data_IF_243808557351
#
_entry.id   IF_243808557351
#
_cell.length_a   1.000
_cell.length_b   1.000
_cell.length_c   1.000
_cell.angle_alpha   90.00
_cell.angle_beta   90.00
_cell.angle_gamma   90.00
#
_symmetry.space_group_name_H-M   'P 1'
#
loop_
_entity.id
_entity.type
_entity.pdbx_description
1 polymer ?
#
# COMPACT_ATOMS: atom_id res chain seq x y z
N UNK A 1 -2.48 26.55 12.71
CA UNK A 1 -2.76 27.17 13.46
C UNK A 1 -3.41 26.48 14.57
N UNK A 2 -3.25 26.85 15.80
CA UNK A 2 -3.99 26.26 17.11
C UNK A 2 -5.80 26.22 16.96
N UNK A 3 -6.25 27.76 17.46
CA UNK A 3 -7.73 27.79 16.99
C UNK A 3 -7.61 29.22 16.01
N UNK A 4 -9.20 29.46 15.78
CA UNK A 4 -9.54 30.30 15.02
C UNK A 4 -9.79 31.57 15.92
N UNK A 5 -9.55 32.77 15.39
CA UNK A 5 -9.73 34.07 16.07
C UNK A 5 -9.61 34.96 14.95
N UNK A 6 -9.26 36.38 16.04
CA UNK A 6 -9.38 37.84 15.20
C UNK A 6 -8.02 38.74 15.77
N UNK A 7 -7.25 39.15 15.02
CA UNK A 7 -6.04 39.78 14.99
C UNK A 7 -6.70 41.04 15.85
N UNK A 8 -6.28 41.62 16.92
CA UNK A 8 -6.31 43.00 17.63
C UNK A 8 -5.80 44.33 16.56
N UNK A 9 -6.23 44.04 15.59
CA UNK A 9 -5.97 44.95 14.74
C UNK A 9 -7.03 45.86 13.80
N UNK A 10 -7.07 46.86 13.06
CA UNK A 10 -7.55 47.77 12.96
C UNK A 10 -9.07 47.42 11.57
N UNK A 11 -8.39 46.11 11.16
CA UNK A 11 -9.16 45.32 10.12
C UNK A 11 -9.78 43.89 10.48
N UNK A 12 -10.00 43.65 11.87
CA UNK A 12 -10.06 42.55 12.53
C UNK A 12 -9.73 41.49 11.19
N UNK A 13 -8.55 41.19 11.23
CA UNK A 13 -7.61 39.91 10.26
C UNK A 13 -7.79 39.17 10.95
N UNK A 14 -8.90 37.86 10.78
CA UNK A 14 -8.40 36.71 10.93
C UNK A 14 -7.12 36.00 11.11
N UNK A 15 -7.28 35.04 11.97
CA UNK A 15 -6.33 34.00 12.31
C UNK A 15 -6.20 33.31 10.80
N UNK A 16 -6.87 32.71 9.67
CA UNK A 16 -6.45 32.27 9.02
C UNK A 16 -5.96 32.87 8.02
N UNK A 17 -6.37 34.22 7.72
CA UNK A 17 -5.50 35.08 6.59
C UNK A 17 -4.69 35.79 7.10
N UNK A 18 -4.21 35.87 8.74
CA UNK A 18 -2.76 36.25 8.73
C UNK A 18 -1.88 34.68 8.28
N UNK A 19 -2.42 33.38 8.58
CA UNK A 19 -1.33 32.59 8.69
C UNK A 19 -1.32 31.93 7.17
N UNK A 20 -1.96 32.24 6.67
CA UNK A 20 -2.46 32.22 4.62
C UNK A 20 -1.11 33.35 3.92
N UNK A 21 -1.31 34.34 4.90
CA UNK A 21 0.01 35.59 4.08
C UNK A 21 1.21 35.15 4.53
N UNK A 22 1.38 34.60 6.07
CA UNK A 22 2.41 34.56 6.73
C UNK A 22 3.38 33.33 5.47
N UNK A 23 2.56 32.00 5.61
CA UNK A 23 2.77 30.86 4.59
C UNK A 23 3.09 31.27 3.11
N UNK A 24 2.57 31.92 2.57
CA UNK A 24 2.35 32.88 1.09
C UNK A 24 3.83 33.22 1.23
N UNK A 25 4.58 34.14 2.27
CA UNK A 25 5.46 34.88 2.24
C UNK A 25 6.97 33.51 2.90
N UNK A 26 6.41 32.56 3.41
CA UNK A 26 7.22 31.70 3.65
C UNK A 26 8.19 31.01 2.51
N UNK A 27 6.69 30.17 1.97
CA UNK A 27 7.07 29.61 0.48
C UNK A 27 7.86 30.71 -0.13
N UNK A 28 7.25 31.68 -0.42
CA UNK A 28 7.95 32.71 -1.48
C UNK A 28 9.69 32.98 -1.32
N UNK A 29 9.89 33.22 -0.01
CA UNK A 29 11.19 33.28 0.32
C UNK A 29 12.25 32.00 -0.05
N UNK A 30 11.74 31.04 0.27
CA UNK A 30 11.99 29.84 0.54
C UNK A 30 12.61 29.05 -1.46
N UNK A 31 11.68 29.19 -1.72
CA UNK A 31 11.38 28.52 -3.36
C UNK A 31 11.94 29.53 -4.35
N UNK A 32 11.93 30.87 -4.23
CA UNK A 32 11.98 31.99 -5.21
C UNK A 32 13.20 32.04 -5.89
N UNK A 33 13.78 31.96 -7.27
CA UNK A 33 14.93 31.91 -7.73
C UNK A 33 15.19 33.39 -7.68
N UNK A 34 16.25 33.84 -7.04
CA UNK A 34 17.13 34.98 -6.86
C UNK A 34 18.47 35.12 -7.97
N UNK A 35 19.56 35.89 -8.03
CA UNK A 35 20.79 35.77 -8.12
C UNK A 35 22.10 34.98 -7.12
N UNK A 36 21.46 34.42 -6.30
CA UNK A 36 22.51 33.57 -5.59
C UNK A 36 21.44 31.84 -5.66
N UNK A 37 20.08 31.78 -6.72
CA UNK A 37 19.84 30.42 -6.59
C UNK A 37 18.61 30.61 -5.74
N UNK A 38 18.21 29.57 -5.42
CA UNK A 38 16.39 29.39 -4.08
C UNK A 38 17.42 28.41 -2.92
N UNK A 39 16.47 28.86 -1.56
CA UNK A 39 17.20 28.28 -0.78
C UNK A 39 16.43 26.26 -1.05
N UNK A 40 14.97 26.26 -1.20
CA UNK A 40 14.46 25.00 -1.26
C UNK A 40 13.62 24.90 -2.27
N UNK A 41 13.11 23.99 -2.83
CA UNK A 41 12.17 23.66 -3.12
C UNK A 41 11.00 23.33 -2.33
N UNK A 42 9.41 23.70 -2.95
CA UNK A 42 8.62 23.62 -1.59
C UNK A 42 7.24 23.29 -2.40
N UNK A 43 6.83 21.97 -2.32
CA UNK A 43 5.60 21.36 -2.69
C UNK A 43 4.65 21.49 -1.62
N UNK A 44 3.35 22.35 -1.85
CA UNK A 44 2.10 22.01 -0.71
C UNK A 44 0.82 21.21 -1.23
N UNK A 45 1.46 20.59 -1.88
CA UNK A 45 0.11 19.70 -2.76
C UNK A 45 -0.49 18.40 -1.59
N UNK A 46 0.57 18.15 -0.62
CA UNK A 46 0.16 17.32 0.29
C UNK A 46 -0.74 17.53 1.51
N UNK A 47 -1.23 18.61 1.77
CA UNK A 47 -2.19 19.67 1.84
C UNK A 47 -3.25 18.93 1.85
N UNK A 48 -4.32 19.54 2.93
CA UNK A 48 -5.67 18.93 2.96
C UNK A 48 -6.82 19.98 2.08
N UNK A 49 -7.46 18.84 1.20
CA UNK A 49 -7.61 19.25 -0.27
C UNK A 49 -7.00 19.29 -0.98
N UNK A 50 -5.64 18.82 -1.13
CA UNK A 50 -4.76 19.33 -2.29
C UNK A 50 -4.67 20.56 -2.71
N UNK A 51 -4.48 20.89 -3.99
CA UNK A 51 -4.39 22.37 -4.94
C UNK A 51 -5.70 23.07 -4.65
N UNK A 52 -7.49 22.83 -4.51
CA UNK A 52 -8.18 23.26 -4.04
C UNK A 52 -8.19 23.80 -2.46
N UNK A 53 -7.98 23.68 -1.35
CA UNK A 53 -7.72 23.68 -0.06
C UNK A 53 -7.09 24.62 0.38
N UNK A 54 -7.32 25.54 1.64
CA UNK A 54 -6.77 26.55 1.87
C UNK A 54 -4.83 26.07 1.96
N UNK A 55 -3.84 27.30 1.91
CA UNK A 55 -2.56 26.70 2.22
C UNK A 55 -2.47 26.53 3.70
N UNK A 56 -3.15 27.11 4.64
CA UNK A 56 -2.74 26.70 5.80
C UNK A 56 -4.68 26.90 6.98
N UNK A 57 -4.67 25.47 7.56
CA UNK A 57 -5.66 25.38 8.48
C UNK A 57 -5.43 25.06 9.97
N UNK A 58 -6.59 25.69 10.67
CA UNK A 58 -6.38 25.64 12.11
C UNK A 58 -6.37 23.71 12.40
N UNK A 59 -6.25 23.22 13.63
CA UNK A 59 -5.81 22.26 14.30
C UNK A 59 -7.55 21.51 14.17
N UNK A 60 -8.46 21.84 14.16
CA UNK A 60 -9.74 21.46 14.16
C UNK A 60 -10.43 21.40 12.83
N UNK A 61 -9.59 22.42 12.00
CA UNK A 61 -9.99 21.89 10.31
C UNK A 61 -9.18 20.53 10.15
N UNK A 62 -7.77 20.53 10.04
CA UNK A 62 -6.94 19.70 10.64
C UNK A 62 -7.62 18.05 10.83
N UNK A 63 -8.40 17.55 12.20
CA UNK A 63 -8.70 16.80 12.54
C UNK A 63 -9.93 16.60 11.94
N UNK A 64 -10.71 17.83 11.78
CA UNK A 64 -12.32 17.14 10.68
C UNK A 64 -11.87 16.68 9.33
N UNK A 65 -11.26 17.51 8.76
CA UNK A 65 -10.73 16.69 7.28
C UNK A 65 -9.98 15.21 7.44
N UNK A 66 -8.89 15.35 8.17
CA UNK A 66 -8.32 13.64 8.43
C UNK A 66 -9.18 12.71 8.80
N UNK A 67 -10.77 13.08 9.56
CA UNK A 67 -11.73 12.11 10.08
C UNK A 67 -12.80 11.80 8.94
N UNK A 68 -13.39 12.94 8.14
CA UNK A 68 -14.10 12.46 7.18
C UNK A 68 -14.07 12.65 5.75
N UNK A 69 -12.54 13.12 5.61
CA UNK A 69 -12.52 13.46 4.18
C UNK A 69 -10.92 12.94 3.49
N UNK A 70 -10.22 12.77 4.68
CA UNK A 70 -8.62 12.23 3.88
C UNK A 70 -9.33 10.79 3.58
N UNK A 71 -8.13 10.96 2.56
CA UNK A 71 -8.16 9.61 1.86
C UNK A 71 -6.20 8.44 2.31
N UNK A 72 -6.78 7.16 2.63
CA UNK A 72 -5.62 6.34 2.27
C UNK A 72 -4.26 6.65 2.03
N UNK A 73 -3.82 7.10 0.68
CA UNK A 73 -2.74 8.15 1.16
C UNK A 73 -2.38 9.06 1.59
N UNK A 74 -3.33 9.83 1.86
CA UNK A 74 -2.61 10.89 3.10
C UNK A 74 -1.90 10.24 4.32
N UNK A 75 -2.49 8.98 4.25
CA UNK A 75 -1.83 7.93 5.79
C UNK A 75 -0.19 7.93 5.49
N UNK A 76 0.08 7.12 4.21
CA UNK A 76 1.10 6.89 3.79
C UNK A 76 1.92 8.40 3.69
N UNK A 77 1.81 9.85 3.21
CA UNK A 77 2.69 10.73 3.09
C UNK A 77 2.74 11.44 4.88
N UNK A 78 1.46 11.00 5.59
CA UNK A 78 1.82 11.92 6.76
C UNK A 78 2.68 10.64 8.01
N UNK A 79 3.00 9.86 7.28
CA UNK A 79 4.05 9.11 8.16
C UNK A 79 5.55 9.70 7.81
N UNK A 80 5.83 10.07 6.91
CA UNK A 80 7.16 11.19 7.06
C UNK A 80 6.56 12.41 7.75
N UNK A 81 5.87 12.72 7.93
CA UNK A 81 5.39 14.36 8.34
C UNK A 81 6.13 14.52 9.97
N UNK A 82 6.54 15.79 9.58
CA UNK A 82 6.99 16.59 11.11
C UNK A 82 7.03 18.06 11.25
N UNK A 83 7.27 18.21 12.26
CA UNK A 83 7.42 19.60 12.83
C UNK A 83 8.53 20.28 11.95
N UNK A 84 8.82 21.23 11.47
CA UNK A 84 10.35 22.21 10.99
C UNK A 84 10.20 23.27 12.01
N UNK A 85 9.31 23.90 12.30
CA UNK A 85 9.05 25.36 12.92
C UNK A 85 7.60 25.46 13.90
N UNK A 86 7.92 26.94 14.47
CA UNK A 86 6.62 27.10 15.24
C UNK A 86 6.42 26.50 16.59
N UNK A 87 5.33 26.91 17.89
CA UNK A 87 5.34 26.12 18.66
C UNK A 87 5.27 24.37 18.45
N UNK A 88 6.46 24.14 19.12
CA UNK A 88 6.70 22.67 19.40
C UNK A 88 5.51 22.01 20.35
N UNK A 89 5.16 22.17 21.24
CA UNK A 89 4.42 21.79 22.46
C UNK A 89 2.99 21.52 21.33
N UNK A 90 2.81 22.48 20.95
CA UNK A 90 0.68 22.69 20.10
C UNK A 90 1.29 21.78 19.23
N UNK A 91 2.39 21.77 17.95
CA UNK A 91 2.54 20.66 16.99
C UNK A 91 2.80 19.02 17.67
N UNK A 92 2.87 18.65 18.97
CA UNK A 92 3.28 17.37 19.46
C UNK A 92 1.80 17.05 19.48
N UNK A 93 0.72 17.98 20.22
CA UNK A 93 -0.80 17.52 20.37
C UNK A 93 -1.33 17.54 19.20
N UNK A 94 -1.06 18.46 18.13
CA UNK A 94 -1.65 18.05 16.65
C UNK A 94 -1.30 16.45 16.14
N UNK A 95 -0.12 16.01 16.61
CA UNK A 95 0.42 14.65 16.00
C UNK A 95 -0.08 13.80 17.20
N UNK A 96 -0.47 13.99 18.26
CA UNK A 96 -0.89 12.69 18.65
C UNK A 96 -2.54 12.81 18.34
N UNK A 97 -3.02 14.02 17.98
CA UNK A 97 -4.85 14.17 17.40
C UNK A 97 -4.65 13.13 16.05
N UNK A 98 -3.73 13.28 15.21
CA UNK A 98 -3.76 12.55 13.91
C UNK A 98 -3.45 11.17 14.09
N UNK A 99 -2.72 10.97 15.06
CA UNK A 99 -1.78 9.59 15.50
C UNK A 99 -2.84 8.00 15.04
N UNK A 100 -4.37 8.43 15.41
CA UNK A 100 -5.40 7.23 14.73
C UNK A 100 -5.59 7.03 13.72
N UNK A 101 -5.63 8.40 13.17
CA UNK A 101 -5.84 8.56 11.54
C UNK A 101 -4.71 7.76 10.80
N UNK A 102 -3.25 7.91 11.28
CA UNK A 102 -2.29 7.85 10.31
C UNK A 102 -2.25 6.00 10.86
N UNK A 103 -1.95 5.55 12.02
CA UNK A 103 -1.61 4.25 12.50
C UNK A 103 -2.71 3.90 12.95
N UNK A 104 -3.97 3.08 12.49
CA UNK A 104 -5.29 2.15 12.89
C UNK A 104 -4.40 1.24 13.94
N UNK A 105 -5.83 1.36 15.39
CA UNK A 105 -5.36 0.05 16.05
C UNK A 105 -5.69 -1.36 15.24
N UNK A 106 -6.73 -1.05 14.67
CA UNK A 106 -7.64 -2.30 14.20
C UNK A 106 -6.97 -2.44 13.21
N UNK A 107 -7.05 -3.25 12.44
CA UNK A 107 -6.35 -4.21 10.93
C UNK A 107 -7.96 -3.96 10.30
N UNK A 108 -8.03 -2.88 9.61
CA UNK A 108 -9.20 -2.85 8.11
C UNK A 108 -8.52 -4.23 7.68
N UNK A 109 -9.29 -5.26 7.13
CA UNK A 109 -8.90 -5.80 5.88
C UNK A 109 -8.87 -5.79 4.84
N UNK A 110 -9.54 -4.76 4.50
CA UNK A 110 -9.37 -4.22 3.47
C UNK A 110 -7.33 -3.07 3.74
N UNK A 111 -6.78 -2.84 4.03
CA UNK A 111 -5.53 -2.71 4.54
C UNK A 111 -4.73 -2.67 3.60
N UNK A 112 -4.66 -4.26 3.59
CA UNK A 112 -3.86 -5.16 2.96
C UNK A 112 -4.07 -4.91 0.85
N UNK A 113 -5.38 -4.95 0.68
CA UNK A 113 -6.21 -4.44 -0.49
C UNK A 113 -5.77 -3.35 -1.15
N UNK A 114 -5.75 -1.65 -0.24
CA UNK A 114 -5.65 -0.92 -0.24
C UNK A 114 -4.06 -0.92 -0.80
N UNK A 115 -3.18 -1.56 0.14
CA UNK A 115 -1.45 -1.41 -0.65
C UNK A 115 -1.65 -1.96 -1.63
N UNK A 116 -2.03 -3.38 -2.13
CA UNK A 116 -2.07 -3.72 -3.52
C UNK A 116 -2.37 -2.59 -4.09
N UNK A 117 -3.68 -1.76 -4.20
CA UNK A 117 -4.05 -1.21 -5.14
C UNK A 117 -3.11 0.04 -5.40
N UNK A 118 -2.78 0.32 -4.25
CA UNK A 118 -1.45 1.36 -4.48
C UNK A 118 -0.12 0.91 -4.97
N UNK A 119 0.41 -0.20 -4.57
CA UNK A 119 1.40 -0.77 -5.27
C UNK A 119 1.06 -1.26 -6.88
N UNK A 120 -0.21 -1.39 -7.26
CA UNK A 120 -0.80 -1.47 -8.81
C UNK A 120 -0.63 -0.14 -9.35
N UNK A 121 -0.96 0.92 -8.49
CA UNK A 121 -1.02 2.47 -9.18
C UNK A 121 0.23 2.75 -9.42
N UNK A 122 0.80 2.36 -8.28
CA UNK A 122 2.63 2.79 -8.36
C UNK A 122 3.05 2.39 -9.56
N UNK A 123 3.37 1.00 -9.55
CA UNK A 123 3.03 0.13 -10.87
C UNK A 123 3.51 0.54 -11.92
N UNK A 124 1.56 1.08 -12.47
CA UNK A 124 1.37 1.07 -13.48
C UNK A 124 1.82 2.75 -14.01
N UNK A 125 2.15 3.54 -13.21
CA UNK A 125 3.03 4.88 -13.29
C UNK A 125 3.72 4.60 -13.70
N UNK A 126 4.78 4.07 -13.00
CA UNK A 126 6.16 3.94 -13.51
C UNK A 126 6.35 2.98 -15.06
N UNK A 127 4.95 1.98 -15.37
CA UNK A 127 5.15 1.09 -16.36
C UNK A 127 5.02 2.64 -18.15
N UNK A 128 4.40 3.74 -17.46
CA UNK A 128 3.99 4.72 -18.32
C UNK A 128 5.08 5.69 -18.81
N UNK A 129 6.28 5.68 -17.50
CA UNK A 129 7.21 6.31 -17.85
C UNK A 129 8.26 5.34 -18.41
N UNK A 130 9.45 6.14 -19.15
CA UNK A 130 10.33 5.21 -19.56
C UNK A 130 10.98 4.65 -18.55
N UNK A 131 11.38 4.30 -16.99
CA UNK A 131 11.59 4.61 -15.62
C UNK A 131 12.57 3.32 -15.45
N UNK A 132 13.22 2.73 -16.50
CA UNK A 132 14.10 1.39 -16.83
C UNK A 132 15.28 2.43 -16.09
N UNK A 133 15.83 3.24 -16.16
CA UNK A 133 16.98 4.52 -15.59
C UNK A 133 16.62 5.11 -14.69
N UNK A 134 15.36 5.18 -13.81
CA UNK A 134 15.49 5.82 -12.43
C UNK A 134 15.66 5.22 -11.43
N UNK A 135 16.51 4.98 -10.59
CA UNK A 135 16.77 4.37 -9.56
C UNK A 135 16.32 4.58 -8.50
N UNK A 136 15.14 5.68 -8.29
CA UNK A 136 14.30 5.96 -6.94
C UNK A 136 12.97 5.10 -7.39
N UNK A 137 12.48 5.33 -8.50
CA UNK A 137 11.41 5.03 -8.97
C UNK A 137 11.04 4.15 -10.03
N UNK A 138 12.13 3.51 -10.36
CA UNK A 138 12.50 2.51 -11.11
C UNK A 138 12.08 0.81 -10.44
N UNK A 139 11.69 -0.16 -11.22
CA UNK A 139 11.96 -1.72 -10.70
C UNK A 139 13.23 -1.76 -9.63
N UNK A 140 12.45 -2.04 -8.18
CA UNK A 140 14.12 -2.28 -7.50
C UNK A 140 14.88 -1.25 -6.93
N UNK A 141 14.24 -0.29 -7.11
CA UNK A 141 14.61 1.41 -6.37
C UNK A 141 14.67 2.03 -5.19
N UNK A 142 14.81 2.70 -4.78
CA UNK A 142 14.89 3.19 -3.17
C UNK A 142 13.11 3.40 -2.91
N UNK A 143 12.26 3.72 -3.63
CA UNK A 143 10.87 3.97 -3.35
C UNK A 143 10.47 2.54 -2.93
N UNK A 144 10.82 1.71 -3.24
CA UNK A 144 10.19 0.09 -2.62
C UNK A 144 10.56 -0.40 -1.64
N UNK A 145 12.01 0.15 -0.96
CA UNK A 145 12.61 -0.16 0.13
C UNK A 145 11.94 0.63 1.00
N UNK A 146 11.64 1.86 0.72
CA UNK A 146 10.99 2.50 1.18
C UNK A 146 9.08 2.34 1.60
N UNK A 147 8.82 1.39 1.05
CA UNK A 147 7.13 1.17 0.40
C UNK A 147 7.15 -0.19 1.77
N UNK A 148 8.26 -1.21 1.73
CA UNK A 148 8.35 -2.18 2.16
C UNK A 148 7.81 -1.73 4.09
N UNK A 149 9.55 -0.51 3.98
CA UNK A 149 9.02 0.21 5.64
C UNK A 149 7.67 0.19 5.99
N UNK A 150 6.98 1.30 5.29
CA UNK A 150 5.90 1.90 5.21
C UNK A 150 4.99 1.23 5.48
N UNK A 151 4.88 0.22 4.40
CA UNK A 151 3.53 -1.19 4.41
C UNK A 151 3.45 -1.84 5.97
N UNK A 152 4.58 -2.21 6.17
CA UNK A 152 4.65 -2.38 7.93
C UNK A 152 3.95 -1.53 9.18
N UNK A 153 4.65 -0.48 9.02
CA UNK A 153 3.70 0.81 9.55
C UNK A 153 2.61 0.72 9.60
N UNK A 154 2.06 0.73 8.22
CA UNK A 154 0.22 0.85 8.26
C UNK A 154 -0.38 -0.31 9.18
N UNK A 155 0.40 -1.15 8.94
CA UNK A 155 -0.32 -2.07 9.33
C UNK A 155 -0.20 -2.84 10.28
N UNK A 156 1.28 -2.35 10.96
CA UNK A 156 1.58 -2.87 12.83
C UNK A 156 1.40 -1.58 13.51
N UNK A 157 2.04 -0.80 13.10
CA UNK A 157 2.15 0.35 13.72
C UNK A 157 0.94 1.07 14.86
N UNK A 158 -0.31 1.14 14.72
CA UNK A 158 -1.00 1.03 15.67
C UNK A 158 -1.01 0.15 17.31
N UNK A 159 -0.60 -1.34 16.39
CA UNK A 159 -0.31 -2.12 17.98
C UNK A 159 1.47 -2.23 18.27
N UNK A 160 2.08 -2.25 17.28
CA UNK A 160 3.11 -1.57 17.67
C UNK A 160 4.18 -0.33 17.53
N UNK A 161 4.26 0.91 18.58
CA UNK A 161 4.17 1.96 18.62
C UNK A 161 5.72 2.21 18.14
N UNK A 162 6.64 1.29 18.32
CA UNK A 162 7.77 1.26 18.01
C UNK A 162 8.38 1.38 16.45
N UNK A 163 7.18 0.75 15.88
CA UNK A 163 7.69 1.58 14.02
C UNK A 163 6.79 2.46 13.80
N UNK A 164 6.51 3.27 15.11
CA UNK A 164 6.09 4.73 14.09
C UNK A 164 7.18 5.77 14.52
N UNK A 165 8.55 5.25 13.61
CA UNK A 165 9.44 6.11 13.50
C UNK A 165 9.73 6.71 11.55
N UNK A 166 10.50 7.62 11.18
CA UNK A 166 10.38 8.23 10.29
C UNK A 166 11.57 8.02 9.36
N UNK A 167 12.46 7.10 9.92
CA UNK A 167 13.82 6.86 8.91
C UNK A 167 13.45 5.65 8.70
N UNK A 168 13.96 5.07 7.88
CA UNK A 168 13.39 3.75 7.17
C UNK A 168 14.65 2.59 7.60
N UNK A 169 15.58 3.27 8.25
CA UNK A 169 16.50 1.90 8.84
C UNK A 169 16.45 1.75 10.29
N UNK A 170 15.73 3.38 10.62
CA UNK A 170 15.78 2.04 12.55
C UNK A 170 14.15 1.53 11.97
N UNK A 171 13.24 1.88 10.92
CA UNK A 171 11.52 0.97 11.05
C UNK A 171 12.90 -0.55 10.70
N UNK A 172 13.05 -0.57 9.38
CA UNK A 172 13.85 -2.05 9.34
C UNK A 172 14.62 -2.69 10.45
N UNK A 173 15.32 -1.86 11.32
CA UNK A 173 16.11 -2.49 12.42
C UNK A 173 14.72 -3.09 13.64
N UNK A 174 13.51 -1.90 13.23
CA UNK A 174 12.59 -2.51 14.18
C UNK A 174 11.77 -3.34 14.31
N UNK A 175 11.84 -4.13 12.83
CA UNK A 175 11.46 -5.34 11.86
C UNK A 175 11.95 -6.71 12.28
N UNK A 176 13.03 -6.89 12.31
CA UNK A 176 13.94 -7.34 12.46
C UNK A 176 13.75 -7.91 14.00
N UNK A 177 14.08 -6.69 14.88
CA UNK A 177 13.58 -6.98 16.56
C UNK A 177 12.37 -7.41 16.70
N UNK A 178 11.71 -7.16 15.84
CA UNK A 178 9.62 -7.65 16.19
C UNK A 178 9.99 -8.85 15.35
N UNK A 179 10.64 -9.72 14.88
CA UNK A 179 10.72 -10.80 13.94
C UNK A 179 9.28 -10.95 12.66
N UNK A 180 9.43 -9.48 12.17
CA UNK A 180 8.54 -9.85 11.38
C UNK A 180 9.34 -9.30 10.01
N UNK A 181 10.34 -9.40 10.08
CA UNK A 181 11.22 -10.18 8.86
C UNK A 181 12.47 -10.40 9.18
N UNK A 182 12.96 -11.50 8.62
CA UNK A 182 14.45 -12.00 8.63
C UNK A 182 15.33 -10.86 8.65
N UNK A 183 16.29 -10.93 9.32
CA UNK A 183 17.56 -10.44 9.87
C UNK A 183 18.20 -9.95 8.51
N UNK A 184 18.56 -11.25 8.46
CA UNK A 184 19.23 -11.35 6.96
C UNK A 184 18.65 -10.31 5.91
N UNK A 185 17.96 -10.44 5.68
CA UNK A 185 16.73 -9.87 5.04
C UNK A 185 16.82 -8.46 5.13
N UNK A 186 16.95 -7.99 6.62
CA UNK A 186 16.90 -6.33 6.98
C UNK A 186 17.94 -6.15 6.40
N UNK A 187 19.42 -6.63 6.28
CA UNK A 187 20.61 -6.52 6.58
C UNK A 187 21.13 -6.04 4.77
N UNK A 188 20.17 -6.95 3.90
CA UNK A 188 20.07 -6.55 2.55
C UNK A 188 19.90 -5.47 2.07
N UNK A 189 18.09 -5.24 2.48
CA UNK A 189 17.43 -4.20 2.41
C UNK A 189 18.27 -2.58 2.37
N UNK A 190 18.95 -3.00 3.83
CA UNK A 190 19.76 -1.43 4.22
C UNK A 190 20.88 -1.49 4.08
N UNK A 191 21.46 -2.38 3.28
CA UNK A 191 22.70 -2.21 2.12
C UNK A 191 22.21 -1.19 0.81
N UNK A 192 21.54 -2.45 0.64
CA UNK A 192 20.71 -2.02 -0.91
C UNK A 192 20.41 -0.46 -1.15
N UNK A 193 19.70 0.03 0.02
CA UNK A 193 19.46 1.28 0.49
C UNK A 193 20.49 2.74 0.64
N UNK A 194 21.45 1.86 2.01
CA UNK A 194 22.31 2.86 1.20
C UNK A 194 23.24 3.13 0.25
N UNK A 195 23.38 2.30 -0.78
CA UNK A 195 24.38 2.05 -2.18
C UNK A 195 23.25 2.50 -2.90
N UNK A 196 21.82 2.35 -3.28
CA UNK A 196 21.32 3.34 -3.83
C UNK A 196 21.21 4.79 -3.48
N UNK A 197 21.19 5.33 -2.63
CA UNK A 197 20.99 6.94 -1.71
C UNK A 197 22.52 7.30 -2.17
N UNK A 198 23.05 6.31 -1.88
CA UNK A 198 24.70 6.97 -2.55
C UNK A 198 24.73 7.50 -4.32
N UNK A 199 24.45 6.70 -5.13
CA UNK A 199 23.85 7.03 -6.38
C UNK A 199 23.04 7.49 -6.31
N UNK A 200 21.59 8.13 -5.87
CA UNK A 200 21.19 9.06 -6.04
C UNK A 200 21.67 10.75 -5.31
N UNK A 201 22.54 10.48 -4.72
CA UNK A 201 23.39 11.57 -3.53
C UNK A 201 24.35 12.27 -4.78
N UNK A 202 25.21 11.27 -5.59
CA UNK A 202 26.22 11.41 -7.10
C UNK A 202 25.30 12.05 -8.11
N UNK A 203 24.51 11.34 -8.44
CA UNK A 203 23.72 11.65 -9.46
C UNK A 203 23.30 13.61 -9.13
N UNK A 204 22.70 13.64 -8.27
CA UNK A 204 22.15 15.18 -7.52
C UNK A 204 23.31 16.20 -7.87
N UNK A 205 24.47 15.59 -7.16
CA UNK A 205 25.52 16.49 -7.39
C UNK A 205 26.21 17.00 -8.38
N UNK A 206 25.91 16.12 -9.26
CA UNK A 206 26.76 16.28 -10.73
C UNK A 206 25.61 17.47 -11.45
N UNK A 207 26.24 19.07 -11.23
CA UNK A 207 25.46 20.52 -11.96
C UNK A 207 24.39 20.93 -11.12
N UNK A 208 24.59 20.06 -9.71
CA UNK A 208 23.27 20.59 -8.64
C UNK A 208 21.75 20.32 -9.45
N UNK A 209 21.75 19.14 -10.20
CA UNK A 209 20.49 18.71 -10.68
C UNK A 209 19.38 18.07 -9.63
N UNK A 210 18.55 17.89 -9.66
CA UNK A 210 17.13 16.99 -9.41
C UNK A 210 16.97 15.77 -10.11
N UNK A 211 17.97 15.17 -10.02
CA UNK A 211 17.63 13.78 -11.22
C UNK A 211 17.61 12.76 -10.36
N UNK A 212 17.10 11.45 -11.18
CA UNK A 212 16.88 10.02 -10.24
C UNK A 212 17.28 9.24 -11.61
N UNK A 213 17.69 9.90 -12.60
CA UNK A 213 18.22 9.31 -13.83
C UNK A 213 19.09 8.80 -14.58
N UNK A 214 19.74 7.50 -14.79
CA UNK A 214 21.28 7.22 -15.14
C UNK A 214 21.35 8.37 -16.19
N UNK A 215 22.51 8.68 -16.09
CA UNK A 215 23.25 9.16 -17.48
C UNK A 215 23.41 8.55 -18.62
N UNK A 216 23.05 9.38 -19.78
CA UNK A 216 23.14 8.64 -21.27
C UNK A 216 24.25 8.78 -22.16
N UNK A 217 24.94 9.51 -21.33
CA UNK A 217 26.61 10.15 -21.80
C UNK A 217 27.58 9.86 -21.33
N UNK A 218 28.50 9.24 -22.01
CA UNK A 218 29.55 7.88 -21.46
C UNK A 218 30.63 8.48 -20.69
N UNK A 219 30.77 9.89 -20.39
CA UNK A 219 31.67 10.82 -19.76
C UNK A 219 30.78 10.82 -18.44
N UNK A 220 29.57 11.12 -18.46
CA UNK A 220 28.43 10.81 -17.26
C UNK A 220 28.36 10.27 -16.60
N UNK A 221 28.35 9.10 -16.86
CA UNK A 221 28.86 7.54 -16.84
C UNK A 221 29.71 6.73 -15.88
N UNK A 222 31.07 7.42 -16.92
CA UNK A 222 32.21 7.35 -16.24
C UNK A 222 32.82 7.92 -14.95
N UNK A 223 32.36 8.96 -15.52
CA UNK A 223 32.25 9.81 -14.00
C UNK A 223 31.45 9.09 -12.96
N UNK A 224 30.39 8.96 -12.93
CA UNK A 224 29.54 8.38 -11.80
C UNK A 224 30.38 7.19 -11.61
N UNK A 225 30.71 6.05 -12.37
CA UNK A 225 31.13 4.64 -12.14
C UNK A 225 32.13 5.05 -11.18
N UNK A 226 33.67 5.99 -11.37
CA UNK A 226 34.85 6.24 -10.34
C UNK A 226 34.08 6.95 -9.18
N UNK A 227 33.24 7.43 -8.89
CA UNK A 227 32.49 8.26 -7.95
C UNK A 227 32.02 6.73 -7.27
N UNK A 228 31.51 6.10 -7.97
CA UNK A 228 30.77 4.97 -7.02
C UNK A 228 32.06 3.81 -6.59
N UNK A 229 33.53 3.83 -6.79
CA UNK A 229 34.42 3.44 -6.38
C UNK A 229 34.51 2.19 -7.57
N UNK A 230 34.16 2.03 -9.10
CA UNK A 230 33.93 1.46 -9.93
C UNK A 230 35.04 1.56 -11.02
N UNK A 231 36.21 0.62 -11.56
CA UNK A 231 36.67 1.05 -12.21
C UNK A 231 36.13 1.22 -13.95
N UNK A 232 35.13 0.64 -14.14
CA UNK A 232 34.01 1.11 -15.54
C UNK A 232 32.56 1.08 -14.73
N UNK A 233 31.90 1.69 -16.06
CA UNK A 233 30.58 1.74 -16.39
C UNK A 233 30.07 0.29 -15.52
N UNK A 234 30.48 -0.07 -16.64
CA UNK A 234 29.68 -2.07 -16.67
C UNK A 234 29.84 -2.45 -15.75
N UNK A 235 30.99 -2.51 -14.71
CA UNK A 235 31.37 -2.96 -13.52
C UNK A 235 30.25 -2.50 -12.41
N UNK A 236 29.79 -0.75 -12.68
CA UNK A 236 28.75 -0.37 -11.77
C UNK A 236 27.90 -0.91 -12.07
N UNK A 237 26.88 -0.76 -13.29
CA UNK A 237 25.86 -1.31 -14.02
C UNK A 237 25.45 -2.82 -13.27
N UNK A 238 26.43 -3.91 -13.40
CA UNK A 238 26.17 -4.74 -13.08
C UNK A 238 25.92 -5.15 -11.32
N UNK A 239 26.53 -4.45 -10.86
CA UNK A 239 26.64 -4.20 -9.34
C UNK A 239 25.07 -2.94 -8.56
N UNK A 240 24.49 -2.23 -9.86
CA UNK A 240 23.34 -1.89 -9.62
C UNK A 240 22.52 -2.58 -9.87
N UNK A 241 22.24 -3.22 -10.83
CA UNK A 241 21.06 -4.18 -10.98
C UNK A 241 20.81 -5.26 -10.54
N UNK A 242 22.16 -5.95 -9.61
CA UNK A 242 21.81 -6.67 -8.61
C UNK A 242 21.69 -6.06 -7.92
N UNK A 243 21.62 -5.30 -7.30
CA UNK A 243 21.04 -4.26 -5.69
C UNK A 243 19.59 -4.44 -6.11
N UNK A 244 18.94 -3.82 -7.37
CA UNK A 244 17.98 -3.26 -7.70
C UNK A 244 17.15 -4.53 -8.26
N UNK A 245 17.63 -6.01 -8.22
CA UNK A 245 17.20 -7.06 -8.66
C UNK A 245 16.54 -7.77 -7.05
N UNK A 246 17.73 -7.98 -6.04
CA UNK A 246 17.66 -8.09 -4.68
C UNK A 246 16.23 -7.58 -3.99
N UNK A 247 16.08 -5.79 -4.08
CA UNK A 247 14.88 -5.09 -3.81
C UNK A 247 13.66 -5.50 -4.19
N UNK A 248 14.10 -5.64 -5.73
CA UNK A 248 12.28 -6.02 -6.53
C UNK A 248 12.07 -7.53 -5.64
N UNK A 249 13.01 -8.16 -5.79
CA UNK A 249 12.42 -9.82 -4.88
C UNK A 249 11.84 -9.76 -3.73
N UNK A 250 12.57 -8.99 -2.86
CA UNK A 250 11.97 -8.41 -1.60
C UNK A 250 10.94 -7.97 -1.51
N UNK A 251 10.74 -6.74 -2.29
CA UNK A 251 9.62 -6.19 -2.42
C UNK A 251 7.90 -7.21 -2.88
N UNK A 252 8.83 -8.34 -4.00
CA UNK A 252 7.68 -9.09 -4.35
C UNK A 252 7.12 -10.44 -3.06
N UNK A 253 8.38 -10.73 -2.50
CA UNK A 253 8.12 -11.57 -1.43
C UNK A 253 7.17 -10.78 -0.50
N UNK A 254 7.31 -10.03 0.46
CA UNK A 254 6.65 -9.05 1.17
C UNK A 254 4.98 -8.64 0.86
N UNK A 255 4.59 -8.56 -0.48
CA UNK A 255 3.46 -8.50 -0.82
C UNK A 255 2.74 -9.63 -1.69
N UNK A 256 3.40 -10.59 -1.65
CA UNK A 256 2.95 -12.36 -2.13
C UNK A 256 2.76 -12.52 -1.22
N UNK A 257 3.48 -12.71 0.19
CA UNK A 257 2.97 -13.52 1.69
C UNK A 257 1.27 -13.59 1.92
N UNK A 258 0.38 -12.80 0.70
CA UNK A 258 -0.85 -12.57 1.18
C UNK A 258 -1.44 -13.72 0.40
N UNK A 259 -0.84 -14.21 -0.68
CA UNK A 259 -1.17 -15.28 -1.20
C UNK A 259 -0.49 -16.55 -1.17
N UNK A 260 -0.50 -17.11 0.03
CA UNK A 260 -0.47 -18.46 0.14
C UNK A 260 -1.04 -19.11 0.51
N UNK A 261 -1.96 -19.08 -0.67
CA UNK A 261 -2.67 -20.94 -0.73
C UNK A 261 -2.22 -20.97 -2.38
N UNK A 262 -1.67 -22.10 -2.91
CA UNK A 262 -1.87 -21.87 -4.09
C UNK A 262 -3.50 -22.76 -4.61
N UNK A 263 -4.17 -21.96 -4.98
CA UNK A 263 -5.51 -22.27 -5.04
C UNK A 263 -5.38 -23.21 -6.56
N UNK A 264 -5.36 -24.02 -6.36
CA UNK A 264 -5.53 -25.08 -7.69
C UNK A 264 -5.72 -24.70 -8.36
N UNK A 265 -4.80 -24.80 -9.65
CA UNK A 265 -5.83 -23.87 -10.97
C UNK A 265 -7.23 -24.43 -11.25
N UNK A 266 -7.51 -25.89 -11.13
CA UNK A 266 -9.16 -26.21 -10.94
C UNK A 266 -10.08 -25.41 -9.86
N UNK A 267 -9.70 -25.12 -8.90
CA UNK A 267 -10.89 -24.55 -8.26
C UNK A 267 -11.06 -22.67 -8.92
N UNK A 268 -9.72 -22.05 -9.22
CA UNK A 268 -10.02 -21.01 -10.34
C UNK A 268 -10.90 -20.98 -11.55
N UNK A 269 -10.32 -22.07 -12.09
CA UNK A 269 -11.65 -22.78 -13.83
C UNK A 269 -12.71 -22.65 -13.75
N UNK A 270 -12.94 -23.65 -12.33
CA UNK A 270 -14.49 -23.73 -11.81
C UNK A 270 -15.27 -22.55 -11.51
N UNK A 271 -14.58 -21.35 -11.00
CA UNK A 271 -15.41 -20.04 -10.54
C UNK A 271 -14.74 -19.51 -11.58
N UNK A 272 -14.16 -18.98 -12.44
CA UNK A 272 -14.05 -18.08 -13.38
C UNK A 272 -15.21 -19.24 -14.99
N UNK A 273 -15.23 -20.13 -15.14
CA UNK A 273 -16.34 -20.77 -15.75
C UNK A 273 -15.77 -20.90 -17.58
N UNK A 274 -14.56 -20.77 -17.89
CA UNK A 274 -14.16 -20.39 -19.07
C UNK A 274 -13.58 -21.52 -20.11
N UNK A 275 -13.96 -22.52 -19.02
CA UNK A 275 -13.39 -23.94 -19.25
C UNK A 275 -14.76 -24.75 -19.97
N UNK A 276 -14.45 -25.86 -20.74
CA UNK A 276 -15.91 -26.58 -21.38
C UNK A 276 -16.52 -27.29 -20.10
N UNK A 277 -17.62 -27.46 -20.25
CA UNK A 277 -18.42 -27.69 -18.92
C UNK A 277 -18.67 -29.61 -18.75
N UNK A 278 -17.76 -30.50 -19.45
CA UNK A 278 -16.89 -31.15 -19.21
C UNK A 278 -15.72 -31.02 -18.03
N UNK A 279 -14.78 -30.37 -18.59
CA UNK A 279 -13.83 -30.16 -17.67
C UNK A 279 -14.03 -29.60 -16.47
N UNK A 280 -14.88 -28.60 -16.13
CA UNK A 280 -15.19 -27.94 -14.67
C UNK A 280 -16.19 -29.02 -14.08
N UNK A 281 -16.76 -29.96 -14.46
CA UNK A 281 -17.31 -31.38 -13.63
C UNK A 281 -16.61 -32.34 -13.22
N UNK A 282 -14.94 -32.23 -14.22
CA UNK A 282 -14.00 -33.40 -13.78
C UNK A 282 -13.02 -32.76 -12.51
N UNK A 283 -13.19 -31.53 -12.71
CA UNK A 283 -12.22 -30.72 -11.58
C UNK A 283 -12.80 -30.63 -10.13
N UNK A 284 -14.51 -30.32 -10.41
CA UNK A 284 -15.42 -30.44 -9.11
C UNK A 284 -14.98 -32.05 -8.73
N UNK A 285 -15.01 -32.75 -9.43
CA UNK A 285 -15.36 -34.43 -9.07
C UNK A 285 -13.39 -35.19 -8.34
N UNK A 286 -12.58 -34.42 -9.02
CA UNK A 286 -11.44 -34.30 -8.36
C UNK A 286 -10.91 -33.69 -7.02
N UNK A 287 -12.21 -32.27 -6.50
CA UNK A 287 -11.64 -31.48 -5.51
C UNK A 287 -12.51 -32.04 -4.58
N UNK A 288 -13.07 -32.92 -4.66
CA UNK A 288 -14.14 -33.90 -3.81
C UNK A 288 -16.07 -34.29 -3.72
N UNK A 289 -15.84 -33.33 -4.98
CA UNK A 289 -17.25 -33.02 -4.64
C UNK A 289 -18.46 -34.85 -5.34
N UNK A 290 -18.96 -34.95 -4.58
CA UNK A 290 -19.87 -36.24 -5.27
C UNK A 290 -20.94 -35.86 -6.08
N UNK A 291 -22.12 -35.06 -6.04
CA UNK A 291 -22.72 -34.16 -7.02
C UNK A 291 -22.39 -32.97 -8.06
N UNK A 292 -20.95 -33.10 -9.06
CA UNK A 292 -20.09 -31.85 -9.25
C UNK A 292 -21.33 -31.30 -9.98
N UNK A 293 -22.03 -31.57 -11.23
CA UNK A 293 -23.12 -31.44 -12.12
C UNK A 293 -24.06 -30.65 -11.21
N UNK A 294 -24.63 -30.77 -10.05
CA UNK A 294 -25.62 -29.88 -9.06
C UNK A 294 -24.98 -28.71 -8.51
N UNK A 295 -23.36 -29.19 -8.02
CA UNK A 295 -22.91 -27.94 -7.21
C UNK A 295 -22.37 -27.12 -8.42
N UNK A 296 -22.14 -27.79 -9.74
CA UNK A 296 -21.70 -26.27 -10.54
C UNK A 296 -23.16 -25.60 -10.96
N UNK A 297 -24.21 -26.03 -11.15
CA UNK A 297 -25.53 -25.39 -11.23
C UNK A 297 -25.50 -24.41 -9.84
N UNK A 298 -25.30 -24.57 -8.27
CA UNK A 298 -25.29 -23.75 -7.46
C UNK A 298 -24.17 -22.19 -8.11
N UNK A 299 -22.87 -22.91 -8.41
CA UNK A 299 -21.83 -21.92 -8.51
C UNK A 299 -22.34 -20.96 -9.32
N UNK A 300 -22.63 -21.83 -10.73
CA UNK A 300 -23.06 -20.74 -11.53
C UNK A 300 -24.65 -19.94 -11.37
N UNK A 301 -25.29 -20.07 -10.69
CA UNK A 301 -26.19 -19.29 -9.87
C UNK A 301 -25.95 -18.11 -9.04
N UNK A 302 -25.15 -18.32 -7.72
CA UNK A 302 -24.59 -17.05 -7.89
C UNK A 302 -23.10 -16.69 -8.36
N UNK A 303 -22.79 -16.93 -9.59
CA UNK A 303 -22.19 -16.31 -10.41
C UNK A 303 -23.23 -15.02 -11.70
N UNK A 304 -24.36 -15.68 -11.62
CA UNK A 304 -25.57 -14.73 -12.43
C UNK A 304 -26.10 -13.63 -11.60
N UNK A 305 -26.09 -14.26 -10.51
CA UNK A 305 -26.77 -13.70 -8.89
C UNK A 305 -27.20 -11.76 -8.92
N UNK A 306 -28.56 -11.48 -8.47
CA UNK A 306 -28.38 -10.05 -8.31
C UNK A 306 -27.13 -9.37 -7.62
N UNK A 307 -26.92 -10.09 -6.23
CA UNK A 307 -25.90 -9.46 -5.33
C UNK A 307 -24.58 -9.28 -6.17
N UNK A 308 -24.07 -10.76 -7.30
CA UNK A 308 -22.69 -10.35 -7.92
C UNK A 308 -22.86 -9.59 -8.97
N UNK A 309 -23.99 -9.43 -9.41
CA UNK A 309 -24.49 -8.14 -10.62
C UNK A 309 -23.69 -6.92 -10.15
N UNK A 310 -24.56 -6.26 -8.69
CA UNK A 310 -24.44 -4.98 -8.20
C UNK A 310 -22.92 -4.41 -7.45
N UNK A 311 -22.26 -5.74 -7.15
CA UNK A 311 -21.03 -5.70 -6.35
C UNK A 311 -20.06 -4.74 -7.38
N UNK A 312 -19.69 -3.38 -6.97
CA UNK A 312 -18.75 -2.61 -6.83
C UNK A 312 -17.09 -3.66 -7.41
N UNK A 313 -16.38 -2.67 -8.20
CA UNK A 313 -15.02 -3.52 -8.22
C UNK A 313 -14.48 -3.84 -7.23
N UNK A 314 -14.19 -3.30 -6.26
CA UNK A 314 -13.80 -4.10 -4.96
C UNK A 314 -14.31 -5.49 -4.32
N UNK A 315 -15.91 -5.31 -4.05
CA UNK A 315 -16.58 -6.11 -3.80
C UNK A 315 -16.34 -7.30 -5.07
N UNK A 316 -16.38 -7.39 -6.25
CA UNK A 316 -15.96 -8.52 -7.05
C UNK A 316 -14.75 -8.53 -6.91
N UNK A 317 -13.70 -7.91 -7.25
CA UNK A 317 -12.38 -8.69 -6.80
C UNK A 317 -12.02 -9.27 -5.01
N UNK A 318 -12.63 -9.18 -4.18
CA UNK A 318 -12.89 -9.56 -3.55
C UNK A 318 -13.32 -11.10 -3.30
N UNK A 319 -14.57 -11.30 -4.17
CA UNK A 319 -15.33 -12.44 -4.30
C UNK A 319 -14.63 -13.52 -5.53
N UNK A 320 -13.62 -12.98 -6.53
CA UNK A 320 -13.00 -14.20 -7.57
C UNK A 320 -12.05 -14.37 -6.31
N UNK A 321 -11.59 -13.68 -5.75
CA UNK A 321 -10.52 -14.15 -4.47
C UNK A 321 -11.11 -15.33 -3.71
N UNK A 322 -12.44 -14.93 -2.83
CA UNK A 322 -12.92 -15.83 -2.02
C UNK A 322 -13.51 -17.42 -2.66
N UNK A 323 -14.28 -17.27 -3.80
CA UNK A 323 -14.90 -18.43 -4.02
C UNK A 323 -14.05 -19.78 -4.54
N UNK A 324 -12.97 -19.27 -5.37
CA UNK A 324 -11.71 -20.54 -5.25
C UNK A 324 -11.54 -21.18 -3.89
N UNK A 325 -11.09 -20.59 -3.03
CA UNK A 325 -10.79 -20.71 -1.69
C UNK A 325 -12.12 -21.80 -0.84
N UNK A 326 -13.10 -21.14 -0.91
CA UNK A 326 -14.37 -21.92 -0.74
C UNK A 326 -14.33 -23.46 -1.30
N UNK A 327 -14.37 -23.42 -2.72
CA UNK A 327 -14.51 -24.40 -3.37
C UNK A 327 -13.51 -25.59 -3.30
N UNK A 328 -12.16 -24.90 -2.84
CA UNK A 328 -11.44 -26.09 -2.33
C UNK A 328 -11.38 -26.81 -0.80
N UNK A 329 -11.81 -25.87 0.13
CA UNK A 329 -11.96 -25.98 1.04
C UNK A 329 -13.08 -27.01 1.38
N UNK A 330 -13.95 -26.82 0.61
CA UNK A 330 -15.75 -27.02 1.25
C UNK A 330 -15.03 -28.39 -0.03
N UNK A 331 -14.65 -28.62 -0.93
CA UNK A 331 -13.95 -30.23 -1.43
C UNK A 331 -13.48 -31.21 -0.14
N UNK A 332 -12.74 -30.59 0.76
CA UNK A 332 -12.22 -30.98 1.75
C UNK A 332 -13.18 -32.04 2.87
N UNK A 333 -14.41 -31.58 2.98
CA UNK A 333 -15.24 -31.94 3.79
C UNK A 333 -16.09 -33.09 3.81
N UNK A 334 -16.76 -33.71 4.43
CA UNK A 334 -17.21 -35.23 4.55
C UNK A 334 -18.59 -34.58 3.40
N UNK A 335 -19.15 -34.06 3.25
CA UNK A 335 -20.97 -33.55 2.76
C UNK A 335 -20.43 -32.49 2.03
N UNK A 336 -19.47 -32.36 0.92
CA UNK A 336 -19.33 -31.13 -0.12
C UNK A 336 -20.27 -29.99 -0.76
N UNK A 337 -21.32 -31.36 -1.43
CA UNK A 337 -21.80 -30.60 -1.82
C UNK A 337 -23.34 -29.66 -0.99
N UNK A 338 -23.39 -30.30 -0.48
CA UNK A 338 -24.91 -29.43 0.78
C UNK A 338 -24.16 -28.36 1.77
N UNK A 339 -22.20 -28.68 1.84
CA UNK A 339 -21.76 -27.58 2.44
C UNK A 339 -21.71 -26.24 1.47
N UNK A 340 -21.93 -26.65 0.07
CA UNK A 340 -21.55 -25.51 -0.80
C UNK A 340 -22.51 -24.84 -1.03
N UNK A 341 -23.84 -25.49 -1.01
CA UNK A 341 -25.30 -24.72 -1.01
C UNK A 341 -25.35 -24.06 0.10
N UNK A 342 -24.79 -24.21 1.27
CA UNK A 342 -24.96 -23.64 3.10
C UNK A 342 -24.23 -22.11 2.70
N UNK A 343 -22.90 -22.18 2.29
CA UNK A 343 -22.10 -21.22 1.99
C UNK A 343 -21.92 -20.43 1.01
N UNK A 344 -22.57 -21.10 -0.31
CA UNK A 344 -22.71 -19.75 -1.21
C UNK A 344 -24.43 -18.68 -0.80
N UNK A 345 -25.44 -19.59 -0.44
CA UNK A 345 -26.48 -18.85 0.35
C UNK A 345 -26.16 -17.54 1.28
N UNK A 346 -25.07 -18.57 2.38
CA UNK A 346 -24.48 -17.27 3.60
C UNK A 346 -23.86 -15.75 2.27
N UNK A 347 -22.71 -16.20 1.86
CA UNK A 347 -22.12 -15.46 0.65
C UNK A 347 -23.24 -14.55 -0.03
N UNK A 348 -24.10 -15.28 -0.67
CA UNK A 348 -25.21 -14.53 -1.34
C UNK A 348 -26.06 -13.46 -0.30
N UNK A 349 -26.37 -13.60 0.48
CA UNK A 349 -26.60 -12.72 1.59
C UNK A 349 -25.96 -11.30 2.30
N UNK A 350 -24.52 -12.02 2.81
CA UNK A 350 -23.34 -10.99 3.07
C UNK A 350 -22.98 -10.37 1.69
N UNK A 351 -23.25 -10.99 0.72
CA UNK A 351 -22.40 -10.05 -0.60
C UNK A 351 -22.87 -8.58 -0.70
N UNK A 352 -23.19 -8.01 -0.28
CA UNK A 352 -23.60 -6.73 -0.21
C UNK A 352 -22.61 -5.53 1.26
N UNK A 353 -22.21 -6.47 1.91
CA UNK A 353 -21.05 -6.21 2.91
C UNK A 353 -19.79 -6.37 2.63
N UNK A 354 -19.24 -5.90 2.00
CA UNK A 354 -17.48 -6.28 0.87
C UNK A 354 -16.73 -6.36 2.41
N UNK A 355 -16.60 -5.39 3.82
CA UNK A 355 -15.97 -6.05 4.74
C UNK A 355 -16.41 -7.46 5.01
N UNK A 356 -16.92 -8.36 5.01
CA UNK A 356 -17.03 -9.80 5.20
C UNK A 356 -16.47 -10.60 4.34
N UNK A 357 -16.71 -10.18 2.94
CA UNK A 357 -16.32 -10.62 1.62
C UNK A 357 -14.39 -10.80 1.66
N UNK A 358 -13.95 -9.53 2.26
CA UNK A 358 -12.40 -9.40 2.06
C UNK A 358 -12.13 -9.95 3.38
N UNK A 359 -12.88 -10.44 4.95
CA UNK A 359 -12.36 -10.88 5.88
C UNK A 359 -12.10 -12.28 5.58
N UNK A 360 -13.27 -13.15 5.06
CA UNK A 360 -13.08 -14.32 4.84
C UNK A 360 -12.33 -15.06 4.28
N UNK A 361 -11.66 -13.89 2.27
CA UNK A 361 -10.76 -14.27 1.66
C UNK A 361 -9.29 -13.65 2.32
N UNK A 362 -9.05 -13.31 3.50
CA UNK A 362 -7.98 -12.64 3.69
C UNK A 362 -7.50 -13.45 5.01
N UNK A 363 -8.48 -14.94 5.72
CA UNK A 363 -8.36 -15.11 6.84
C UNK A 363 -8.44 -16.80 6.37
N UNK A 364 -7.69 -17.43 6.23
CA UNK A 364 -7.86 -18.99 5.61
C UNK A 364 -8.16 -19.61 6.81
N UNK A 365 -8.25 -19.37 8.26
CA UNK A 365 -8.59 -19.66 9.72
C UNK A 365 -10.39 -19.56 9.66
N UNK A 366 -10.21 -18.26 9.37
CA UNK A 366 -12.02 -17.93 9.73
C UNK A 366 -12.73 -18.91 8.90
N UNK A 367 -12.59 -19.10 7.18
CA UNK A 367 -13.06 -19.66 6.44
C UNK A 367 -12.67 -20.90 6.84
N UNK A 368 -11.65 -21.60 7.14
CA UNK A 368 -11.74 -23.12 7.46
C UNK A 368 -13.24 -23.28 8.66
N UNK A 369 -13.04 -22.75 9.47
CA UNK A 369 -13.88 -22.31 10.37
C UNK A 369 -15.47 -22.44 10.30
N UNK A 370 -15.67 -21.32 9.48
CA UNK A 370 -17.11 -21.21 8.88
C UNK A 370 -17.73 -22.10 8.10
N UNK A 371 -16.63 -22.93 6.99
CA UNK A 371 -16.89 -24.10 5.89
C UNK A 371 -17.28 -25.16 6.82
N UNK A 372 -16.63 -25.53 8.21
CA UNK A 372 -16.82 -26.45 9.86
C UNK A 372 -18.10 -26.50 9.88
N UNK A 373 -18.54 -24.92 10.04
CA UNK A 373 -19.53 -25.06 11.23
C UNK A 373 -20.88 -25.02 10.18
N UNK A 374 -20.90 -24.70 8.57
CA UNK A 374 -21.49 -25.04 7.50
C UNK A 374 -21.60 -26.54 7.48
N UNK A 375 -20.95 -27.20 7.81
CA UNK A 375 -20.81 -28.57 7.35
C UNK A 375 -21.30 -29.49 8.58
N UNK A 376 -21.45 -28.86 9.78
CA UNK A 376 -21.76 -29.71 10.87
C UNK A 376 -23.22 -29.72 11.23
N UNK A 377 -23.84 -28.10 10.87
CA UNK A 377 -25.20 -28.25 11.10
C UNK A 377 -26.19 -27.30 10.01
N UNK A 378 -27.51 -27.83 9.84
CA UNK A 378 -28.52 -26.99 9.14
C UNK A 378 -28.99 -25.65 9.29
N UNK A 379 -28.66 -25.72 10.57
CA UNK A 379 -29.20 -24.04 11.49
C UNK A 379 -28.46 -22.96 10.86
N UNK A 380 -27.28 -22.84 10.26
CA UNK A 380 -26.20 -21.74 9.92
C UNK A 380 -26.74 -21.36 8.44
N UNK A 381 -27.86 -21.21 7.79
CA UNK A 381 -28.18 -20.80 6.74
C UNK A 381 -28.84 -19.55 6.75
#
# INVERSE_FOLDING_TARGET
YVEDGVLADRKQTTYGEFFIRLARRLVKVLDQNTADGFVFRVDTRLRPFGDSGPLVMSFDGMENYYLTQAREWERYAMIKARQVAGDFTAGAQLFEMLNPFIYRRYLDYGAFEELRSLKFKISEALKRKDSQDNIKLGAGGIREIEFIGQAFQLIRGGREPALQRREIMEVLNTLAALQLMDAEEVIRLQDSYRFLRLVENHLQQFQDQQTHVLPIDSDQQQILAYAMAYDDWQSFKVALDNVRLQVQQSFEQVFSLSTESPVDNQAISVWVGEADQHVIIADLAQLGFQTPETSLQFIDGLRHSATVRFLNRKGSDALNRLLPQIIEEVGKVSNPDQTLVRVLELIEKVGRRIAYLALLAENSGALAQLIKLCSASHWIG
#
